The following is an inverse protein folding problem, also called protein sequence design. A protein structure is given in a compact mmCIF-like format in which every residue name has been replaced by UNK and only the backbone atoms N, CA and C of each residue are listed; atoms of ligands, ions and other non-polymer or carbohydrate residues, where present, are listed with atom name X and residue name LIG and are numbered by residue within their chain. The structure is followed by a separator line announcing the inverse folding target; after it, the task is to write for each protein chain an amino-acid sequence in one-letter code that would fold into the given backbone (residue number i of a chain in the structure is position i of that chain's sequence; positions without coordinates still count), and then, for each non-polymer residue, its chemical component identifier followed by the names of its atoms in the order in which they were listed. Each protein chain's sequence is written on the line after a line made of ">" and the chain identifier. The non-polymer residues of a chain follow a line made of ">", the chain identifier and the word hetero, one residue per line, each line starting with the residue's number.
data_IF_030741672505
#
_entry.id   IF_030741672505
#
_cell.length_a   1.000
_cell.length_b   1.000
_cell.length_c   1.000
_cell.angle_alpha   90.00
_cell.angle_beta   90.00
_cell.angle_gamma   90.00
#
_symmetry.space_group_name_H-M   'P 1'
#
loop_
_entity.id
_entity.type
_entity.pdbx_description
1 polymer ?
#
# COMPACT_ATOMS: atom_id res chain seq x y z
N UNK A 1 -17.37 1.39 7.12
CA UNK A 1 -18.27 1.53 5.90
C UNK A 1 -18.42 0.36 4.76
N UNK A 2 -19.82 0.18 4.41
CA UNK A 2 -20.51 -0.53 4.01
C UNK A 2 -20.28 -0.61 2.35
N UNK A 3 -19.71 0.27 1.75
CA UNK A 3 -19.64 0.65 0.70
C UNK A 3 -19.61 -0.41 -0.77
N UNK A 4 -18.28 -1.06 -0.31
CA UNK A 4 -17.19 -2.22 -0.96
C UNK A 4 -17.87 -3.57 0.12
N UNK A 5 -17.91 -4.92 -0.78
CA UNK A 5 -17.71 -5.70 -0.31
C UNK A 5 -16.09 -6.25 -0.58
N UNK A 6 -15.93 -7.39 0.42
CA UNK A 6 -14.90 -7.82 0.57
C UNK A 6 -13.69 -7.86 -0.65
N UNK A 7 -14.52 -8.43 -1.90
CA UNK A 7 -14.46 -8.31 -3.29
C UNK A 7 -13.52 -7.39 -4.07
N UNK A 8 -13.98 -6.04 -3.61
CA UNK A 8 -14.05 -4.98 -3.97
C UNK A 8 -15.43 -4.09 -5.08
N UNK A 9 -16.26 -5.17 -5.03
CA UNK A 9 -17.36 -4.45 -5.44
C UNK A 9 -18.25 -3.61 -4.69
N UNK A 10 -18.75 -3.02 -5.33
CA UNK A 10 -20.02 -1.90 -4.60
C UNK A 10 -21.05 -2.34 -4.24
N UNK A 11 -21.50 -2.32 -3.34
CA UNK A 11 -23.15 -2.83 -2.37
C UNK A 11 -24.15 -1.23 -2.88
N UNK A 12 -24.86 -1.70 -3.38
CA UNK A 12 -25.63 -0.32 -4.08
C UNK A 12 -27.01 -0.72 -2.78
N UNK A 13 -26.60 -0.37 -1.76
CA UNK A 13 -27.31 0.00 -0.44
C UNK A 13 -27.72 1.61 -0.49
N UNK A 14 -29.36 1.71 -0.12
CA UNK A 14 -30.08 2.49 -0.52
C UNK A 14 -29.66 3.94 0.11
N UNK A 15 -28.30 3.81 1.11
CA UNK A 15 -27.73 4.98 1.86
C UNK A 15 -26.87 5.88 0.70
N UNK A 16 -26.27 4.85 -0.23
CA UNK A 16 -25.26 5.06 -1.40
C UNK A 16 -26.12 5.76 -2.53
N UNK A 17 -27.54 5.46 -2.62
CA UNK A 17 -27.99 5.61 -4.11
C UNK A 17 -28.35 6.59 -5.04
N UNK A 18 -27.70 7.97 -4.27
CA UNK A 18 -27.71 9.32 -4.66
C UNK A 18 -26.46 10.07 -5.17
N UNK A 19 -25.25 8.67 -4.58
CA UNK A 19 -23.49 8.33 -5.27
C UNK A 19 -23.63 8.04 -6.40
N UNK A 20 -24.71 7.11 -6.91
CA UNK A 20 -24.22 5.98 -7.90
C UNK A 20 -24.93 6.37 -9.18
N UNK A 21 -24.03 6.57 -10.09
CA UNK A 21 -24.28 6.78 -11.78
C UNK A 21 -23.68 5.62 -12.18
N UNK A 22 -24.43 5.28 -13.66
CA UNK A 22 -24.20 4.42 -14.74
C UNK A 22 -24.47 5.45 -16.29
N UNK A 23 -22.61 4.92 -16.90
CA UNK A 23 -22.72 5.75 -17.70
C UNK A 23 -21.90 4.51 -18.71
N UNK A 24 -22.90 4.33 -19.62
CA UNK A 24 -21.83 3.40 -20.88
C UNK A 24 -21.63 2.23 -20.18
N UNK A 25 -22.53 1.52 -19.74
CA UNK A 25 -22.51 0.38 -18.66
C UNK A 25 -21.58 0.12 -17.85
N UNK A 26 -21.00 1.11 -17.31
CA UNK A 26 -19.95 1.22 -16.11
C UNK A 26 -20.42 1.90 -15.11
N UNK A 27 -20.65 1.04 -13.68
CA UNK A 27 -20.99 1.74 -12.56
C UNK A 27 -20.10 2.47 -11.81
N UNK A 28 -20.52 4.16 -11.21
CA UNK A 28 -19.92 4.89 -11.08
C UNK A 28 -19.70 5.50 -9.62
N UNK A 29 -19.13 5.72 -8.89
CA UNK A 29 -19.52 6.19 -7.15
C UNK A 29 -18.97 7.76 -7.31
N UNK A 30 -20.02 8.65 -7.41
CA UNK A 30 -19.42 10.19 -7.77
C UNK A 30 -19.21 10.73 -6.36
N UNK A 31 -17.65 11.47 -6.51
CA UNK A 31 -17.37 12.17 -5.30
C UNK A 31 -17.54 13.23 -4.93
N UNK A 32 -17.33 14.20 -6.00
CA UNK A 32 -17.70 15.17 -6.46
C UNK A 32 -18.44 15.29 -7.78
N UNK A 33 -19.34 16.71 -7.56
CA UNK A 33 -20.20 16.74 -8.67
C UNK A 33 -20.20 17.82 -9.49
N UNK A 34 -18.72 18.53 -9.23
CA UNK A 34 -18.64 20.08 -9.28
C UNK A 34 -17.09 20.25 -8.54
N UNK A 35 -15.64 19.80 -9.44
CA UNK A 35 -15.91 19.00 -10.77
C UNK A 35 -16.09 17.50 -10.36
N UNK A 36 -16.33 17.28 -11.83
CA UNK A 36 -17.08 15.37 -11.55
C UNK A 36 -15.69 14.80 -11.20
N UNK A 37 -16.15 14.29 -10.36
CA UNK A 37 -14.99 13.34 -9.77
C UNK A 37 -15.57 11.81 -9.23
N UNK A 38 -15.35 11.55 -9.70
CA UNK A 38 -15.96 9.83 -9.63
C UNK A 38 -14.69 8.42 -9.54
N UNK A 39 -15.58 7.17 -8.78
CA UNK A 39 -14.30 6.07 -8.56
C UNK A 39 -15.42 4.85 -9.17
N UNK A 40 -14.62 4.10 -10.17
CA UNK A 40 -15.34 2.95 -10.60
C UNK A 40 -14.99 1.45 -10.02
N UNK A 41 -15.36 0.47 -10.19
CA UNK A 41 -14.93 -1.01 -9.69
C UNK A 41 -13.35 -1.17 -10.22
N UNK A 42 -13.45 -0.89 -11.41
CA UNK A 42 -12.17 -1.02 -12.13
C UNK A 42 -10.57 0.02 -11.27
N UNK A 43 -11.05 1.14 -10.90
CA UNK A 43 -10.07 1.88 -9.74
C UNK A 43 -10.14 1.28 -8.76
N UNK A 44 -11.14 0.98 -7.98
CA UNK A 44 -10.46 -0.30 -7.08
C UNK A 44 -10.12 -1.39 -7.22
N UNK A 45 -10.28 -2.37 -8.55
CA UNK A 45 -9.37 -3.53 -8.65
C UNK A 45 -7.99 -2.80 -8.50
N UNK A 46 -7.83 -1.97 -9.67
CA UNK A 46 -6.49 -1.40 -9.24
C UNK A 46 -5.51 -1.08 -8.35
N UNK A 47 -6.25 -0.69 -6.99
CA UNK A 47 -5.87 -0.82 -6.31
C UNK A 47 -5.45 -1.83 -5.12
N UNK A 48 -6.56 -2.36 -5.40
CA UNK A 48 -6.34 -3.90 -5.29
C UNK A 48 -5.15 -4.99 -5.23
N UNK A 49 -4.97 -4.80 -6.88
CA UNK A 49 -3.58 -4.81 -7.48
C UNK A 49 -2.27 -4.69 -6.74
N UNK A 50 -2.26 -3.65 -6.26
CA UNK A 50 -1.18 -2.62 -5.65
C UNK A 50 -0.82 -2.71 -4.41
N UNK A 51 -2.21 -3.25 -3.85
CA UNK A 51 -1.85 -3.58 -2.34
C UNK A 51 -1.88 -5.01 -2.18
N UNK A 52 -2.78 -5.43 -3.01
CA UNK A 52 -2.14 -6.94 -2.81
C UNK A 52 -0.11 -7.44 -3.16
N UNK A 53 -0.08 -6.45 -3.95
CA UNK A 53 1.27 -7.23 -4.16
C UNK A 53 2.33 -6.24 -3.56
N UNK A 54 1.72 -5.31 -2.46
CA UNK A 54 2.64 -4.45 -1.33
C UNK A 54 2.42 -5.90 -0.56
N UNK A 55 1.24 -6.11 0.34
CA UNK A 55 1.17 -6.83 1.59
C UNK A 55 1.65 -8.63 0.91
N UNK A 56 1.29 -8.70 -0.01
CA UNK A 56 2.22 -10.54 -0.35
C UNK A 56 3.72 -10.35 -0.13
N UNK A 57 4.03 -8.79 -0.64
CA UNK A 57 5.62 -8.81 -1.10
C UNK A 57 5.99 -8.51 0.58
N UNK A 58 5.74 -8.34 1.80
CA UNK A 58 6.09 -8.05 3.06
C UNK A 58 5.48 -9.38 3.82
N UNK A 59 4.77 -10.48 3.31
CA UNK A 59 4.45 -11.16 4.01
C UNK A 59 5.98 -11.92 3.40
N UNK A 60 6.00 -12.24 2.69
CA UNK A 60 7.28 -13.33 2.36
C UNK A 60 8.62 -12.37 3.00
N UNK A 61 8.77 -11.23 2.93
CA UNK A 61 10.04 -10.42 3.27
C UNK A 61 9.77 -11.13 5.08
N UNK A 62 9.04 -11.09 5.82
CA UNK A 62 8.48 -11.05 7.25
C UNK A 62 8.94 -13.20 7.18
N UNK A 63 8.27 -13.75 6.28
CA UNK A 63 8.57 -15.03 6.49
C UNK A 63 10.21 -15.84 6.13
N UNK A 64 10.51 -14.87 5.39
CA UNK A 64 12.15 -15.13 5.10
C UNK A 64 13.37 -14.92 6.26
N UNK A 65 12.49 -13.57 6.94
CA UNK A 65 13.29 -13.58 8.13
C UNK A 65 12.64 -13.36 9.55
N UNK A 66 12.01 -15.24 9.17
CA UNK A 66 11.38 -15.43 10.42
C UNK A 66 10.54 -14.57 11.26
N UNK A 67 9.89 -13.50 11.04
CA UNK A 67 9.27 -12.90 11.53
C UNK A 67 7.54 -12.96 11.62
N UNK A 68 7.11 -12.49 12.42
CA UNK A 68 5.37 -12.27 12.34
C UNK A 68 5.18 -10.76 11.91
N UNK A 69 3.54 -10.80 11.97
CA UNK A 69 3.58 -8.57 11.17
C UNK A 69 3.08 -8.32 12.86
N UNK A 70 2.83 -8.95 13.34
CA UNK A 70 3.14 -8.61 15.04
C UNK A 70 4.75 -7.88 15.35
N UNK A 71 5.29 -8.46 14.93
CA UNK A 71 6.68 -8.25 15.46
C UNK A 71 7.52 -6.87 14.38
N UNK A 72 6.53 -6.67 13.96
CA UNK A 72 6.87 -5.09 12.92
C UNK A 72 6.81 -3.96 14.57
N UNK A 73 7.52 -3.06 15.16
CA UNK A 73 7.89 -1.91 15.97
C UNK A 73 7.15 -0.90 15.44
N UNK A 74 7.85 -0.73 14.01
CA UNK A 74 7.81 0.42 13.12
C UNK A 74 7.67 0.34 11.37
N UNK A 75 6.91 1.40 10.92
CA UNK A 75 6.18 1.41 9.86
C UNK A 75 6.73 2.96 9.18
N UNK A 76 8.51 2.83 8.39
CA UNK A 76 8.59 4.34 8.12
C UNK A 76 7.85 4.18 6.67
N UNK A 77 7.12 5.28 6.06
CA UNK A 77 6.67 5.37 4.84
C UNK A 77 7.44 6.59 4.40
N UNK A 78 7.76 6.19 2.84
CA UNK A 78 9.16 7.14 1.75
C UNK A 78 7.90 7.23 0.61
N UNK A 79 8.34 8.53 0.09
CA UNK A 79 8.24 8.73 -1.50
C UNK A 79 6.34 9.09 -1.04
N UNK A 80 6.36 10.13 -2.15
CA UNK A 80 4.73 10.33 -2.62
C UNK A 80 3.66 9.94 -1.94
N UNK A 81 4.05 8.75 -2.20
CA UNK A 81 2.47 7.60 -1.61
C UNK A 81 2.97 7.82 -0.25
N UNK A 82 3.96 7.84 0.50
CA UNK A 82 3.94 7.70 1.93
C UNK A 82 4.12 9.18 2.58
N UNK A 83 4.17 10.10 1.76
CA UNK A 83 3.97 11.45 2.31
C UNK A 83 2.46 11.79 2.27
N UNK A 84 1.46 11.16 1.88
CA UNK A 84 0.28 11.44 1.47
C UNK A 84 -1.01 10.30 2.34
N UNK A 85 -0.65 9.20 2.24
CA UNK A 85 -1.28 8.14 2.93
C UNK A 85 -1.50 8.66 4.74
N UNK A 86 -3.01 8.38 4.83
CA UNK A 86 -2.90 8.49 6.31
C UNK A 86 -2.77 7.53 6.96
N UNK A 87 -2.02 6.93 8.53
CA UNK A 87 -1.70 5.88 9.23
C UNK A 87 -2.68 5.10 9.08
N UNK A 88 -3.93 5.89 9.70
CA UNK A 88 -5.17 4.98 10.22
C UNK A 88 -6.42 4.10 8.95
N UNK A 89 -6.09 5.08 7.31
CA UNK A 89 -6.04 4.69 6.37
C UNK A 89 -5.42 3.01 5.67
N UNK A 90 -3.90 3.58 5.76
CA UNK A 90 -2.90 2.28 6.07
C UNK A 90 -3.34 0.98 6.78
N UNK A 91 -3.70 1.35 7.69
CA UNK A 91 -4.09 0.18 8.69
C UNK A 91 -5.22 -0.91 8.43
N UNK A 92 -6.22 0.31 7.71
CA UNK A 92 -7.62 -0.33 7.70
C UNK A 92 -7.17 -0.98 6.04
N UNK A 93 -6.43 -0.89 5.32
CA UNK A 93 -6.12 -1.31 4.13
C UNK A 93 -5.20 -2.75 4.72
N UNK A 94 -4.40 -2.86 5.67
CA UNK A 94 -3.99 -4.11 6.57
C UNK A 94 -2.24 -4.08 5.48
N UNK A 95 -1.91 -2.73 5.25
CA UNK A 95 -0.54 -2.27 4.82
C UNK A 95 0.65 -2.30 6.10
N UNK A 96 -0.49 -1.56 6.88
CA UNK A 96 0.59 -1.20 8.62
C UNK A 96 -0.38 -2.37 9.16
N UNK A 97 0.72 -3.30 10.16
CA UNK A 97 0.31 -3.32 11.43
C UNK A 97 -0.60 -2.34 12.48
N UNK A 98 -1.44 -3.20 13.05
CA UNK A 98 -2.58 -2.24 13.67
C UNK A 98 -1.81 -1.60 15.34
N UNK A 99 -0.75 -2.26 15.90
CA UNK A 99 -0.03 -2.13 16.78
C UNK A 99 1.65 -1.06 16.51
N UNK A 100 2.14 -1.16 15.24
CA UNK A 100 3.00 -0.34 14.57
C UNK A 100 3.02 0.66 14.82
N UNK A 101 3.75 1.82 15.25
CA UNK A 101 4.42 2.71 14.97
C UNK A 101 4.51 3.23 13.41
N UNK A 102 3.80 4.39 12.90
CA UNK A 102 3.50 4.83 11.41
C UNK A 102 4.91 6.43 11.60
N UNK A 103 5.40 6.22 10.62
CA UNK A 103 5.64 7.74 10.27
C UNK A 103 5.99 8.16 8.66
N UNK A 104 5.61 9.08 8.65
CA UNK A 104 6.21 9.48 6.95
C UNK A 104 7.48 10.17 7.39
N UNK A 105 8.52 9.92 6.09
CA UNK A 105 10.04 10.64 6.00
C UNK A 105 9.52 11.46 4.44
N UNK A 106 8.76 11.35 3.80
CA UNK A 106 8.69 11.92 2.52
C UNK A 106 9.95 11.62 1.49
N UNK A 107 10.16 12.60 0.62
CA UNK A 107 11.10 12.33 -0.49
C UNK A 107 12.30 11.15 0.09
N UNK A 108 12.72 10.19 0.69
CA UNK A 108 14.23 9.83 1.82
C UNK A 108 15.12 9.38 0.52
N UNK A 109 14.97 9.31 -0.95
CA UNK A 109 15.53 9.15 -1.66
C UNK A 109 16.71 10.59 -1.77
N UNK A 110 15.71 11.88 -1.97
CA UNK A 110 16.32 13.30 -2.53
C UNK A 110 17.18 13.03 -1.08
N UNK A 111 16.56 12.99 0.23
CA UNK A 111 16.98 13.68 1.34
C UNK A 111 18.41 12.80 1.42
N UNK A 112 18.49 11.69 1.25
CA UNK A 112 19.74 10.70 0.90
C UNK A 112 20.94 11.21 -0.34
N UNK A 113 20.28 11.46 -1.18
CA UNK A 113 21.36 11.95 -1.98
C UNK A 113 22.03 13.33 -1.58
N UNK A 114 21.13 14.26 -0.82
CA UNK A 114 21.26 15.59 -0.46
C UNK A 114 22.67 15.31 0.79
N UNK A 115 22.48 14.23 1.66
CA UNK A 115 23.34 13.79 2.13
C UNK A 115 25.02 13.57 1.77
N UNK A 116 24.40 12.58 1.21
CA UNK A 116 25.64 12.20 0.65
C UNK A 116 26.35 13.16 -0.43
N UNK A 117 25.89 13.96 -0.56
CA UNK A 117 26.51 15.18 -1.27
C UNK A 117 27.62 16.07 -0.54
N UNK A 118 27.09 16.23 1.07
CA UNK A 118 27.46 17.05 1.29
C UNK A 118 28.48 16.47 2.80
N UNK A 119 28.61 14.70 2.73
CA UNK A 119 28.78 14.07 3.79
C UNK A 119 29.95 12.98 3.03
N UNK A 120 31.25 12.82 3.21
CA UNK A 120 31.73 11.45 2.94
C UNK A 120 31.64 10.70 3.30
N UNK A 121 31.76 10.54 4.72
CA UNK A 121 31.24 9.83 6.03
C UNK A 121 30.05 9.03 5.72
N UNK A 122 29.09 9.82 5.13
CA UNK A 122 27.53 9.16 5.01
C UNK A 122 27.34 8.47 3.83
N UNK A 123 28.76 8.93 2.91
CA UNK A 123 28.68 8.39 1.54
C UNK A 123 29.37 6.64 1.95
N UNK A 124 30.37 6.80 2.70
CA UNK A 124 31.19 5.30 3.24
C UNK A 124 29.90 4.62 4.06
N UNK A 125 28.81 5.64 4.81
CA UNK A 125 28.17 4.43 5.31
C UNK A 125 27.21 3.80 4.84
N UNK A 126 26.39 4.37 3.81
CA UNK A 126 25.47 4.62 3.01
C UNK A 126 25.63 2.93 1.82
N UNK A 127 27.57 2.93 1.43
CA UNK A 127 28.21 1.80 0.75
C UNK A 127 28.08 0.35 1.93
N UNK A 128 28.99 0.84 3.06
CA UNK A 128 28.69 -0.46 3.49
C UNK A 128 27.08 -0.96 4.17
N UNK A 129 26.25 0.04 4.33
CA UNK A 129 24.68 -0.39 4.05
C UNK A 129 24.31 -1.55 3.07
N UNK A 130 24.72 -0.97 1.56
CA UNK A 130 23.95 -1.26 0.55
C UNK A 130 24.53 -2.76 0.47
N UNK A 131 26.02 -2.84 0.28
CA UNK A 131 26.38 -4.30 0.88
C UNK A 131 25.86 -5.33 1.56
N UNK A 132 24.96 -5.08 2.43
CA UNK A 132 24.45 -5.63 4.02
C UNK A 132 23.06 -6.17 3.14
N UNK A 133 22.19 -5.14 2.17
CA UNK A 133 21.15 -5.53 1.90
C UNK A 133 21.21 -6.73 1.19
N UNK A 134 20.31 -7.77 1.69
CA UNK A 134 19.69 -9.34 1.07
C UNK A 134 18.70 -8.59 -0.21
N UNK A 135 18.82 -8.72 -1.23
CA UNK A 135 17.61 -8.79 -2.42
C UNK A 135 17.05 -10.11 -2.31
N UNK A 136 16.04 -10.12 -2.46
CA UNK A 136 14.77 -11.07 -2.70
C UNK A 136 13.97 -10.98 -4.02
N UNK A 137 14.08 -11.82 -4.85
CA UNK A 137 13.24 -11.56 -5.82
C UNK A 137 11.94 -12.39 -5.99
N UNK A 138 10.87 -11.13 -5.28
CA UNK A 138 9.78 -12.21 -5.31
C UNK A 138 8.75 -12.49 -6.55
N UNK A 139 9.43 -12.10 -7.83
CA UNK A 139 9.01 -12.87 -9.28
C UNK A 139 9.09 -13.92 -9.65
N UNK A 140 10.39 -14.51 -8.87
CA UNK A 140 10.68 -15.85 -8.87
C UNK A 140 10.09 -16.86 -7.91
N UNK A 141 9.79 -16.43 -7.07
CA UNK A 141 9.20 -17.69 -5.96
C UNK A 141 8.07 -18.37 -6.13
N UNK A 142 7.60 -19.49 -5.48
CA UNK A 142 6.45 -20.00 -6.19
C UNK A 142 5.37 -19.59 -5.46
N UNK A 143 5.46 -19.36 -4.08
CA UNK A 143 4.87 -19.08 -2.91
C UNK A 143 4.13 -17.22 -3.22
N UNK A 144 4.90 -16.89 -4.35
CA UNK A 144 4.17 -15.17 -4.23
C UNK A 144 3.03 -15.29 -4.89
N UNK A 145 2.61 -15.93 -5.71
CA UNK A 145 1.28 -16.28 -6.48
C UNK A 145 0.15 -16.31 -5.75
N UNK A 146 0.08 -17.32 -4.49
CA UNK A 146 -0.44 -17.58 -3.31
C UNK A 146 -0.45 -16.32 -2.65
N UNK A 147 0.14 -16.13 -2.05
CA UNK A 147 0.60 -15.24 -0.98
C UNK A 147 -0.48 -13.52 -2.01
N UNK A 148 0.11 -13.34 -3.19
CA UNK A 148 -1.05 -12.07 -3.58
C UNK A 148 -2.40 -12.38 -3.88
N UNK A 149 -2.75 -13.58 -4.32
CA UNK A 149 -4.35 -13.71 -3.95
C UNK A 149 -4.87 -13.72 -3.03
N UNK A 150 -4.37 -14.38 -1.96
CA UNK A 150 -4.85 -14.11 -0.65
C UNK A 150 -4.64 -12.62 -0.14
N UNK A 151 -3.87 -11.91 -0.79
CA UNK A 151 -3.86 -10.37 -0.15
C UNK A 151 -4.96 -9.58 -0.97
N UNK A 152 -5.64 -9.65 -2.30
CA UNK A 152 -6.36 -8.87 -2.80
C UNK A 152 -7.94 -8.93 -2.42
N UNK A 153 -8.36 -9.72 -1.44
CA UNK A 153 -9.27 -9.27 -0.23
C UNK A 153 -9.10 -8.05 0.46
N UNK A 154 -10.22 -7.26 0.81
CA UNK A 154 -10.26 -6.38 1.68
C UNK A 154 -10.57 -7.10 2.94
N UNK A 155 -9.76 -6.77 4.41
CA UNK A 155 -9.91 -7.30 5.75
C UNK A 155 -11.24 -6.84 5.90
N UNK A 156 -12.10 -7.64 6.71
CA UNK A 156 -13.48 -7.75 7.54
C UNK A 156 -13.21 -6.79 8.64
#
# INVERSE_FOLDING_TARGET
>A
FGLLSSTGRFRRQAEWASFFEEEQGELRFIVSRDPLIFVTEKDIENLQLALGAMKAGRDILLKEAHLRREDIEEVILAGAFGSFIRPESARILGLIPQKALARSVGNAALLGARKALVSLRFRDEVERLARRIHYIELSARRDFEDAFCDALLFES
#
